data_IF_686159352352
#
_entry.id   IF_686159352352
#
_cell.length_a   1.000
_cell.length_b   1.000
_cell.length_c   1.000
_cell.angle_alpha   90.00
_cell.angle_beta   90.00
_cell.angle_gamma   90.00
#
_symmetry.space_group_name_H-M   'P 1'
#
loop_
_entity.id
_entity.type
_entity.pdbx_description
1 polymer ?
#
# COMPACT_ATOMS: atom_id res chain seq x y z
N UNK A 1 26.66 60.17 4.43
CA UNK A 1 27.86 58.62 4.32
C UNK A 1 26.95 57.76 5.14
N UNK A 2 26.28 57.21 4.70
CA UNK A 2 26.34 55.39 4.42
C UNK A 2 26.46 54.78 5.58
N UNK A 3 25.15 54.16 6.26
CA UNK A 3 24.25 52.94 5.46
C UNK A 3 25.52 51.76 5.39
N UNK A 4 25.23 50.92 6.44
CA UNK A 4 23.83 49.94 5.71
C UNK A 4 23.40 48.66 6.79
N UNK A 5 22.13 49.24 7.00
CA UNK A 5 21.46 47.25 7.76
C UNK A 5 22.21 45.90 6.69
N UNK A 6 22.38 45.09 7.39
CA UNK A 6 21.99 43.88 6.84
C UNK A 6 21.77 42.73 7.78
N UNK A 7 20.87 42.62 8.08
CA UNK A 7 20.20 41.41 9.10
C UNK A 7 19.94 40.63 7.77
N UNK A 8 20.87 39.61 7.64
CA UNK A 8 20.79 38.70 6.82
C UNK A 8 22.30 38.22 6.71
N UNK A 9 22.44 36.61 7.07
CA UNK A 9 20.96 35.47 6.52
C UNK A 9 21.12 34.33 8.08
N UNK A 10 19.71 34.51 8.27
CA UNK A 10 19.66 32.53 9.08
C UNK A 10 19.65 32.15 7.26
N UNK A 11 20.68 31.58 6.89
CA UNK A 11 20.93 30.45 6.19
C UNK A 11 20.39 29.28 6.32
N UNK A 12 18.94 29.06 5.57
CA UNK A 12 18.12 28.04 5.96
C UNK A 12 19.26 26.75 5.34
N UNK A 13 20.57 25.99 5.73
CA UNK A 13 21.22 25.67 5.46
C UNK A 13 20.64 23.64 4.62
N UNK A 14 19.52 24.22 3.55
CA UNK A 14 19.42 22.97 3.12
C UNK A 14 20.64 22.41 1.98
N UNK A 15 21.14 21.68 2.47
CA UNK A 15 21.96 20.61 1.75
C UNK A 15 21.41 20.63 0.43
N UNK A 16 21.95 20.62 -0.84
CA UNK A 16 22.03 19.87 -2.11
C UNK A 16 21.05 18.90 -2.13
N UNK A 17 22.08 17.52 -1.43
CA UNK A 17 21.97 16.50 -0.54
C UNK A 17 19.83 16.43 -0.80
N UNK A 18 20.09 17.36 0.64
CA UNK A 18 18.55 17.71 1.84
C UNK A 18 17.17 18.02 0.43
N UNK A 19 17.81 18.42 -0.16
CA UNK A 19 16.95 19.40 -1.53
C UNK A 19 16.48 18.16 -2.79
N UNK A 20 17.36 17.29 -2.87
CA UNK A 20 17.06 16.38 -4.08
C UNK A 20 16.26 15.21 -3.29
N UNK A 21 17.14 14.85 -1.82
CA UNK A 21 16.88 13.46 -0.99
C UNK A 21 15.22 14.07 -0.73
N UNK A 22 14.88 14.51 -0.06
CA UNK A 22 13.68 15.15 0.91
C UNK A 22 12.85 15.74 -0.12
N UNK A 23 12.88 16.57 -0.28
CA UNK A 23 11.45 18.04 -0.94
C UNK A 23 11.94 17.18 -2.29
N UNK A 24 12.47 16.92 -3.29
CA UNK A 24 12.22 16.30 -4.57
C UNK A 24 11.29 15.35 -4.54
N UNK A 25 11.90 14.22 -3.64
CA UNK A 25 11.80 13.21 -3.56
C UNK A 25 9.68 13.11 -2.63
N UNK A 26 9.58 13.59 -1.96
CA UNK A 26 8.34 14.19 -1.33
C UNK A 26 7.24 14.44 -2.48
N UNK A 27 7.90 16.02 -3.16
CA UNK A 27 6.82 16.36 -4.33
C UNK A 27 6.58 15.26 -5.46
N UNK A 28 7.59 13.84 -5.78
CA UNK A 28 7.37 12.81 -6.30
C UNK A 28 6.56 12.26 -5.83
N UNK A 29 6.34 11.65 -5.08
CA UNK A 29 5.08 10.89 -3.82
C UNK A 29 4.21 11.52 -3.67
N UNK A 30 3.82 13.00 -3.83
CA UNK A 30 2.69 14.02 -3.61
C UNK A 30 1.99 13.09 -5.01
N UNK A 31 2.86 13.97 -6.37
CA UNK A 31 2.31 13.59 -7.48
C UNK A 31 1.47 12.18 -8.12
N UNK A 32 2.80 11.21 -7.45
CA UNK A 32 1.69 9.45 -7.27
C UNK A 32 0.63 9.27 -6.89
N UNK A 33 0.43 10.18 -5.64
CA UNK A 33 -0.57 9.77 -4.98
C UNK A 33 -1.59 10.95 -5.46
N UNK A 34 -2.03 11.84 -5.87
CA UNK A 34 -2.88 12.90 -6.66
C UNK A 34 -3.01 12.06 -7.61
N UNK A 35 -2.32 11.05 -8.26
CA UNK A 35 -2.36 11.13 -9.86
C UNK A 35 -3.28 9.39 -9.55
N UNK A 36 -2.74 8.72 -8.66
CA UNK A 36 -3.43 7.44 -8.08
C UNK A 36 -4.87 7.55 -7.43
N UNK A 37 -5.18 8.30 -6.63
CA UNK A 37 -6.46 9.19 -6.10
C UNK A 37 -7.24 9.66 -7.18
N UNK A 38 -7.11 10.51 -8.67
CA UNK A 38 -7.61 10.37 -9.28
C UNK A 38 -8.40 9.62 -10.33
N UNK A 39 -7.07 8.62 -10.84
CA UNK A 39 -7.41 7.22 -11.21
C UNK A 39 -8.15 6.61 -10.78
N UNK A 40 -8.01 6.08 -9.45
CA UNK A 40 -9.03 4.96 -8.18
C UNK A 40 -9.70 5.68 -7.73
N UNK A 41 -10.79 5.22 -7.84
CA UNK A 41 -11.93 5.44 -6.90
C UNK A 41 -11.22 4.85 -5.20
N UNK A 42 -11.64 5.05 -4.47
CA UNK A 42 -11.33 4.90 -3.13
C UNK A 42 -11.68 2.70 -3.12
N UNK A 43 -12.27 2.53 -3.59
CA UNK A 43 -13.09 1.19 -3.60
C UNK A 43 -12.24 0.39 -4.47
N UNK A 44 -11.67 0.80 -5.20
CA UNK A 44 -10.72 0.25 -6.33
C UNK A 44 -9.48 0.19 -5.52
N UNK A 45 -8.90 1.33 -5.07
CA UNK A 45 -8.27 0.93 -4.54
C UNK A 45 -7.97 0.04 -3.24
N UNK A 46 -8.85 -0.06 -2.44
CA UNK A 46 -9.21 -1.02 -1.61
C UNK A 46 -9.39 -2.51 -2.16
N UNK A 47 -9.61 -2.35 -2.85
CA UNK A 47 -9.53 -3.96 -4.26
C UNK A 47 -8.47 -4.45 -3.98
N UNK A 48 -7.20 -3.58 -4.42
CA UNK A 48 -6.07 -3.75 -5.20
C UNK A 48 -5.33 -3.98 -3.32
N UNK A 49 -5.54 -3.07 -2.74
CA UNK A 49 -4.90 -3.74 -1.39
C UNK A 49 -5.24 -4.54 -0.82
N UNK A 50 -6.52 -5.03 -0.95
CA UNK A 50 -7.34 -7.08 -0.62
C UNK A 50 -6.68 -7.64 -1.02
N UNK A 51 -6.11 -7.63 -2.56
CA UNK A 51 -5.52 -8.73 -3.84
C UNK A 51 -4.56 -8.72 -2.96
N UNK A 52 -3.58 -7.89 -2.42
CA UNK A 52 -2.25 -8.13 -2.26
C UNK A 52 -2.10 -9.25 -0.99
N UNK A 53 -3.12 -9.68 -0.42
CA UNK A 53 -3.30 -10.70 0.54
C UNK A 53 -3.00 -12.14 -0.91
N UNK A 54 -2.98 -12.54 -1.89
CA UNK A 54 -3.04 -12.94 -3.04
C UNK A 54 -1.87 -13.11 -3.86
N UNK A 55 -0.91 -12.05 -3.53
CA UNK A 55 0.47 -12.38 -4.32
C UNK A 55 1.51 -13.35 -3.53
N UNK A 56 2.01 -14.18 -4.41
CA UNK A 56 2.55 -14.87 -4.49
C UNK A 56 4.03 -14.80 -3.95
N UNK A 57 4.58 -13.32 -4.29
CA UNK A 57 5.84 -12.84 -3.83
C UNK A 57 6.21 -13.00 -2.67
N UNK A 58 7.57 -13.03 -2.52
CA UNK A 58 8.34 -13.66 -1.10
C UNK A 58 7.90 -14.75 -0.36
N UNK A 59 7.61 -15.88 -0.53
CA UNK A 59 6.87 -17.24 -0.49
C UNK A 59 5.20 -16.64 0.34
N UNK A 60 4.60 -15.98 -0.35
CA UNK A 60 2.89 -15.46 0.17
C UNK A 60 3.54 -14.35 1.53
N UNK A 61 4.26 -13.73 1.41
CA UNK A 61 4.57 -13.04 2.58
C UNK A 61 2.87 -12.00 3.08
N UNK A 62 2.36 -11.64 2.15
CA UNK A 62 1.54 -10.70 2.02
C UNK A 62 0.21 -11.64 2.87
N UNK A 63 -0.07 -12.65 2.73
CA UNK A 63 -1.06 -13.50 3.02
C UNK A 63 -1.64 -13.40 4.18
N UNK A 64 -2.99 -13.05 4.25
CA UNK A 64 -3.89 -12.85 5.16
C UNK A 64 -5.24 -13.37 5.28
N UNK A 65 -5.89 -14.32 5.84
CA UNK A 65 -6.87 -14.72 5.60
C UNK A 65 -8.15 -13.59 5.67
N UNK A 66 -8.16 -12.98 6.39
CA UNK A 66 -8.88 -12.14 6.86
C UNK A 66 -9.19 -11.09 4.83
N UNK A 67 -7.94 -10.64 4.86
CA UNK A 67 -8.17 -9.82 3.78
C UNK A 67 -8.88 -10.79 2.60
N UNK A 68 -8.27 -12.09 1.84
CA UNK A 68 -9.12 -12.40 0.98
C UNK A 68 -10.19 -12.98 1.28
N UNK A 69 -10.96 -13.34 2.92
CA UNK A 69 -12.33 -12.71 3.04
C UNK A 69 -13.39 -11.61 3.14
N UNK A 70 -12.61 -10.57 3.61
CA UNK A 70 -13.15 -9.03 3.15
C UNK A 70 -13.28 -9.21 1.35
N UNK A 71 -12.16 -9.42 0.77
CA UNK A 71 -12.36 -9.32 -0.72
C UNK A 71 -13.30 -9.89 -0.78
N UNK A 72 -13.97 -11.00 -0.90
CA UNK A 72 -14.71 -11.88 -1.62
C UNK A 72 -16.48 -10.98 -0.87
N UNK A 73 -16.49 -10.78 0.55
CA UNK A 73 -17.44 -10.46 0.82
C UNK A 73 -17.79 -8.74 0.60
N UNK A 74 -16.88 -8.52 0.40
CA UNK A 74 -17.50 -6.51 -0.28
C UNK A 74 -17.17 -6.59 -1.72
N UNK A 75 -16.41 -7.20 -2.63
CA UNK A 75 -16.33 -7.26 -3.86
C UNK A 75 -16.69 -8.66 -4.77
N UNK A 76 -17.27 -9.54 -4.23
CA UNK A 76 -17.66 -10.81 -4.64
C UNK A 76 -19.44 -11.18 -4.42
N UNK A 77 -20.13 -9.73 -3.83
CA UNK A 77 -21.09 -10.50 -2.73
C UNK A 77 -22.08 -11.60 -3.88
N UNK A 78 -22.28 -11.31 -5.18
CA UNK A 78 -22.76 -12.24 -5.93
C UNK A 78 -22.64 -13.43 -5.50
N UNK A 79 -20.81 -13.80 -5.53
CA UNK A 79 -20.17 -15.24 -5.57
C UNK A 79 -20.52 -16.13 -3.76
N UNK A 80 -20.65 -15.31 -3.85
CA UNK A 80 -20.23 -16.04 -2.20
C UNK A 80 -21.80 -15.52 -1.05
N UNK A 81 -22.18 -16.96 -0.43
CA UNK A 81 -23.21 -16.80 0.81
C UNK A 81 -22.76 -16.56 1.86
N UNK A 82 -23.31 -16.47 2.96
CA UNK A 82 -22.01 -16.03 4.38
C UNK A 82 -21.78 -17.67 4.78
N UNK A 83 -22.33 -18.79 4.24
CA UNK A 83 -21.66 -20.22 4.83
C UNK A 83 -20.75 -20.47 4.03
N UNK A 84 -21.34 -19.85 2.77
CA UNK A 84 -19.55 -20.19 1.57
C UNK A 84 -18.39 -19.34 1.97
N UNK A 85 -18.59 -17.80 2.39
CA UNK A 85 -17.60 -17.08 3.20
C UNK A 85 -17.19 -17.87 4.28
N UNK A 86 -18.11 -18.38 5.46
CA UNK A 86 -17.35 -19.37 6.55
C UNK A 86 -16.54 -20.66 6.23
N UNK A 87 -17.04 -21.29 4.99
CA UNK A 87 -16.07 -22.13 4.44
C UNK A 87 -14.76 -21.99 3.83
N UNK A 88 -14.87 -20.98 2.97
CA UNK A 88 -13.38 -20.41 2.49
C UNK A 88 -12.87 -19.59 3.81
N UNK A 89 -12.99 -19.05 4.98
CA UNK A 89 -12.32 -18.84 6.06
C UNK A 89 -11.09 -20.20 6.34
N UNK A 90 -12.48 -21.38 6.46
CA UNK A 90 -11.44 -22.93 6.92
C UNK A 90 -10.87 -23.41 5.96
N UNK A 91 -11.22 -23.49 4.65
CA UNK A 91 -10.00 -24.24 3.61
C UNK A 91 -8.84 -22.93 3.24
N UNK A 92 -9.01 -21.61 3.70
CA UNK A 92 -7.81 -20.77 3.95
C UNK A 92 -6.87 -21.00 4.98
N UNK A 93 -7.57 -21.26 6.07
CA UNK A 93 -6.76 -21.90 7.33
C UNK A 93 -6.06 -22.97 6.74
N UNK A 94 -6.31 -24.10 6.06
CA UNK A 94 -5.52 -25.57 5.68
C UNK A 94 -4.77 -24.70 4.56
N UNK A 95 -5.25 -23.97 3.59
CA UNK A 95 -4.15 -23.66 2.80
C UNK A 95 -2.96 -22.90 3.34
N UNK A 96 -2.81 -22.24 4.33
CA UNK A 96 -1.85 -21.61 4.89
C UNK A 96 -1.36 -22.55 5.13
N UNK A 97 -1.08 -23.71 5.84
CA UNK A 97 -0.27 -24.64 6.19
C UNK A 97 0.27 -25.08 4.88
N UNK A 98 -0.24 -25.57 3.80
CA UNK A 98 0.52 -25.87 2.81
C UNK A 98 1.44 -24.91 2.37
N UNK A 99 1.30 -23.51 2.14
CA UNK A 99 1.79 -22.59 1.90
C UNK A 99 3.31 -22.69 1.89
N UNK A 100 3.37 -22.61 3.61
CA UNK A 100 4.52 -22.04 4.16
C UNK A 100 5.14 -23.95 4.50
N UNK A 101 4.54 -24.43 4.16
CA UNK A 101 5.46 -26.24 4.33
C UNK A 101 5.93 -26.42 2.73
N UNK A 102 5.48 -26.51 1.87
CA UNK A 102 6.00 -26.61 0.36
C UNK A 102 7.59 -25.40 -0.16
N UNK A 103 8.60 -26.27 -0.56
CA UNK A 103 9.71 -25.33 -0.70
C UNK A 103 9.82 -24.77 -2.43
N UNK A 104 8.47 -25.10 -3.02
CA UNK A 104 8.07 -24.79 -4.41
C UNK A 104 7.75 -23.94 -4.57
N UNK A 105 7.26 -23.19 -4.19
CA UNK A 105 6.22 -21.80 -4.32
C UNK A 105 7.77 -20.51 -3.64
#
# INVERSE_FOLDING_TARGET
MEGTRHSCQQQNNITIEHYYHFNIFNVVIDFQLVELNSRFKEETMELLVLSEALNPMNGFKSFKIDSICTLAKKFYPKDFVEDELNALKRQLEHYKFDVFRQPQF
#
